data_IF_796361431192
#
_entry.id   IF_796361431192
#
_cell.length_a   1.000
_cell.length_b   1.000
_cell.length_c   1.000
_cell.angle_alpha   90.00
_cell.angle_beta   90.00
_cell.angle_gamma   90.00
#
_symmetry.space_group_name_H-M   'P 1'
#
loop_
_entity.id
_entity.type
_entity.pdbx_description
1 polymer ?
#
# COMPACT_ATOMS: atom_id res chain seq x y z
N UNK A 1 8.94 36.50 13.25
CA UNK A 1 9.17 35.77 11.61
C UNK A 1 7.63 35.35 11.51
N UNK A 2 6.37 34.85 11.05
CA UNK A 2 5.29 34.32 11.43
C UNK A 2 5.37 33.01 10.53
N UNK A 3 5.28 31.89 10.49
CA UNK A 3 5.36 30.47 9.52
C UNK A 3 3.37 30.88 8.84
N UNK A 4 3.87 30.91 7.70
CA UNK A 4 2.58 30.80 6.81
C UNK A 4 2.27 29.12 6.79
N UNK A 5 0.72 28.92 6.99
CA UNK A 5 0.08 27.55 7.07
C UNK A 5 -0.02 27.50 5.67
N UNK A 6 0.16 26.59 5.01
CA UNK A 6 -0.90 26.01 3.77
C UNK A 6 -1.53 24.82 3.92
N UNK A 7 -2.94 24.94 3.41
CA UNK A 7 -3.39 23.77 3.50
C UNK A 7 -3.98 23.21 2.18
N UNK A 8 -3.77 21.73 1.94
CA UNK A 8 -3.79 21.16 0.62
C UNK A 8 -5.00 20.13 0.48
N UNK A 9 -6.03 20.76 -0.36
CA UNK A 9 -6.77 19.91 -0.46
C UNK A 9 -7.14 19.09 -1.57
N UNK A 10 -7.08 18.14 -1.18
CA UNK A 10 -7.39 16.83 -2.46
C UNK A 10 -8.41 16.92 -3.57
N UNK A 11 -7.72 16.36 -4.84
CA UNK A 11 -9.17 16.84 -5.77
C UNK A 11 -9.70 15.21 -6.61
N UNK A 12 -8.91 14.73 -5.69
CA UNK A 12 -8.58 13.05 -6.40
C UNK A 12 -8.56 12.15 -5.60
N UNK A 13 -8.75 10.93 -5.71
CA UNK A 13 -9.26 10.02 -4.42
C UNK A 13 -8.05 9.25 -4.33
N UNK A 14 -6.79 9.35 -5.31
CA UNK A 14 -5.56 8.67 -4.83
C UNK A 14 -4.64 9.12 -5.15
N UNK A 15 -3.92 10.50 -4.47
CA UNK A 15 -3.40 12.09 -4.48
C UNK A 15 -1.69 11.44 -4.23
N UNK A 16 -0.53 11.43 -5.14
CA UNK A 16 0.83 11.37 -5.12
C UNK A 16 0.93 12.98 -5.26
N UNK A 17 2.21 13.46 -4.44
CA UNK A 17 2.94 14.31 -4.76
C UNK A 17 3.97 14.81 -3.75
N UNK A 18 4.53 15.56 -4.72
CA UNK A 18 6.19 16.34 -3.62
C UNK A 18 5.77 17.70 -3.18
N UNK A 19 6.28 18.16 -2.37
CA UNK A 19 6.08 19.68 -1.55
C UNK A 19 7.43 19.41 -0.86
N UNK A 20 8.18 20.52 -2.08
CA UNK A 20 9.51 21.28 -1.93
C UNK A 20 9.43 22.79 -1.56
N UNK A 21 10.14 22.54 -0.43
CA UNK A 21 10.25 23.69 -0.07
C UNK A 21 11.81 24.74 -0.69
N UNK A 22 11.19 26.03 -1.22
CA UNK A 22 12.65 26.72 -1.23
C UNK A 22 13.00 28.17 -0.62
N UNK A 23 13.71 28.76 0.15
CA UNK A 23 14.33 29.89 0.80
C UNK A 23 14.81 30.59 -0.01
N UNK A 24 14.83 31.58 -0.84
CA UNK A 24 15.40 32.51 -1.60
C UNK A 24 15.49 33.66 -0.84
N UNK A 25 16.97 34.34 -0.43
CA UNK A 25 17.38 35.67 0.26
C UNK A 25 18.68 36.30 -0.77
N UNK A 26 18.63 37.66 -0.17
CA UNK A 26 19.41 38.62 -0.97
C UNK A 26 20.19 38.78 0.00
N UNK A 27 21.93 38.54 0.06
CA UNK A 27 22.69 38.74 1.79
C UNK A 27 23.00 40.21 1.64
N UNK A 28 23.96 40.99 2.58
CA UNK A 28 24.31 42.25 2.64
C UNK A 28 25.16 42.45 1.75
N UNK A 29 25.53 41.69 0.37
CA UNK A 29 26.59 42.15 -0.86
C UNK A 29 25.90 41.78 -1.92
N UNK A 30 24.51 41.96 -1.88
CA UNK A 30 23.92 41.96 -2.88
C UNK A 30 23.62 40.57 -3.70
N UNK A 31 24.33 39.56 -3.20
CA UNK A 31 23.97 38.24 -3.52
C UNK A 31 22.85 37.59 -3.24
N UNK A 32 21.78 36.97 -4.54
CA UNK A 32 21.27 36.15 -4.25
C UNK A 32 21.86 34.82 -3.79
N UNK A 33 20.68 34.08 -3.05
CA UNK A 33 21.25 32.78 -2.06
C UNK A 33 19.83 32.04 -2.89
N UNK A 34 19.79 30.25 -3.34
CA UNK A 34 18.47 29.92 -2.91
C UNK A 34 19.15 28.58 -2.33
N UNK A 35 18.11 28.13 -1.03
CA UNK A 35 18.24 26.67 -0.68
C UNK A 35 17.18 26.14 -0.85
N UNK A 36 17.23 24.54 -1.14
CA UNK A 36 15.51 23.72 -1.18
C UNK A 36 16.13 22.93 -0.08
N UNK A 37 14.69 22.66 0.37
CA UNK A 37 14.74 21.62 1.27
C UNK A 37 14.69 20.15 0.50
N UNK A 38 15.00 18.91 1.03
CA UNK A 38 14.57 17.60 0.74
C UNK A 38 12.91 17.95 0.47
N UNK A 39 12.41 16.98 -0.23
CA UNK A 39 11.15 16.88 -0.73
C UNK A 39 10.35 16.31 0.59
N UNK A 40 9.32 17.14 0.74
CA UNK A 40 8.86 16.00 1.70
C UNK A 40 7.56 15.65 0.31
N UNK A 41 7.80 13.97 0.72
CA UNK A 41 6.25 13.55 -0.06
C UNK A 41 5.30 12.80 0.15
N UNK A 42 4.35 13.69 -0.22
CA UNK A 42 2.85 13.01 -0.26
C UNK A 42 2.55 11.89 -0.55
N UNK A 43 2.34 10.84 0.08
CA UNK A 43 2.38 9.63 -0.24
C UNK A 43 0.84 9.39 -0.43
N UNK A 44 0.53 8.43 -1.60
CA UNK A 44 -0.76 7.68 -2.37
C UNK A 44 -1.65 7.61 -1.23
N UNK A 45 -2.84 8.50 -1.34
CA UNK A 45 -3.74 8.70 0.38
C UNK A 45 -4.61 8.20 -0.63
N UNK A 46 -4.58 6.59 -0.84
CA UNK A 46 -6.48 6.09 -0.99
C UNK A 46 -6.72 5.38 0.18
N UNK A 47 -6.59 6.50 1.34
CA UNK A 47 -7.33 6.24 2.41
C UNK A 47 -8.93 7.25 2.01
N UNK A 48 -9.11 7.19 1.19
CA UNK A 48 -10.54 7.82 0.37
C UNK A 48 -11.26 6.87 -0.10
N UNK A 49 -10.67 5.51 -0.17
CA UNK A 49 -11.68 4.62 -0.31
C UNK A 49 -12.68 4.00 0.01
N UNK A 50 -13.99 3.93 -0.05
CA UNK A 50 -15.01 3.45 0.60
C UNK A 50 -15.41 1.50 0.06
N UNK A 51 -15.25 0.77 1.55
CA UNK A 51 -15.36 -0.99 0.41
C UNK A 51 -17.06 -0.93 0.00
N UNK A 52 -16.97 -1.39 -1.30
CA UNK A 52 -17.94 -1.46 -1.91
C UNK A 52 -18.24 -2.76 -2.01
N UNK A 53 -19.88 -3.41 -1.47
CA UNK A 53 -20.02 -4.62 -1.55
C UNK A 53 -20.89 -5.00 -3.18
N UNK A 54 -20.27 -6.36 -3.28
CA UNK A 54 -20.92 -6.67 -4.41
C UNK A 54 -20.64 -8.06 -4.30
N UNK A 55 -21.25 -8.71 -5.49
CA UNK A 55 -21.26 -10.19 -5.49
C UNK A 55 -19.87 -10.96 -6.58
N UNK A 56 -19.34 -11.77 -6.54
CA UNK A 56 -18.25 -12.58 -7.13
C UNK A 56 -18.56 -12.06 -8.54
N UNK A 57 -19.80 -12.86 -9.08
CA UNK A 57 -19.96 -12.66 -10.33
C UNK A 57 -20.57 -11.62 -11.29
N UNK A 58 -20.95 -10.63 -10.55
CA UNK A 58 -20.76 -9.39 -10.50
C UNK A 58 -19.44 -8.57 -10.93
N UNK A 59 -18.49 -8.57 -9.94
CA UNK A 59 -16.94 -8.20 -10.06
C UNK A 59 -16.65 -9.01 -11.01
N UNK A 60 -16.69 -9.89 -10.95
CA UNK A 60 -15.92 -10.60 -12.33
C UNK A 60 -16.19 -9.97 -13.54
N UNK A 61 -17.67 -9.30 -14.50
CA UNK A 61 -17.98 -8.44 -15.27
C UNK A 61 -17.10 -6.88 -15.27
N UNK A 62 -17.56 -6.39 -13.82
CA UNK A 62 -17.17 -5.19 -13.80
C UNK A 62 -15.35 -4.86 -14.68
N UNK A 63 -14.39 -6.10 -13.60
CA UNK A 63 -13.22 -6.41 -14.01
C UNK A 63 -12.84 -6.52 -15.34
N UNK A 64 -13.72 -6.80 -16.27
CA UNK A 64 -13.46 -7.36 -17.58
C UNK A 64 -13.95 -5.86 -18.46
N UNK A 65 -14.45 -4.99 -18.01
CA UNK A 65 -15.15 -3.91 -18.59
C UNK A 65 -13.95 -2.70 -18.12
N UNK A 66 -13.08 -2.67 -17.46
CA UNK A 66 -12.24 -1.92 -16.40
C UNK A 66 -10.74 -2.17 -17.54
N UNK A 67 -10.15 -1.04 -17.65
CA UNK A 67 -8.65 -0.50 -17.69
C UNK A 67 -8.03 -1.18 -16.42
N UNK A 68 -6.69 -2.23 -16.63
CA UNK A 68 -6.11 -2.65 -15.47
C UNK A 68 -4.71 -2.21 -15.73
N UNK A 69 -4.01 -2.64 -14.63
CA UNK A 69 -2.49 -2.26 -14.50
C UNK A 69 -1.74 -3.87 -13.55
N UNK A 70 -0.98 -4.52 -14.10
CA UNK A 70 -0.23 -5.68 -13.30
C UNK A 70 0.97 -5.35 -12.64
N UNK A 71 1.33 -5.58 -11.28
CA UNK A 71 2.94 -6.00 -10.83
C UNK A 71 3.10 -7.27 -10.18
N UNK A 72 4.35 -7.82 -10.12
CA UNK A 72 4.94 -8.64 -9.96
C UNK A 72 6.02 -8.40 -8.30
N UNK A 73 5.79 -8.62 -7.42
CA UNK A 73 6.16 -8.67 -6.15
C UNK A 73 6.90 -10.13 -5.82
N UNK A 74 8.18 -10.16 -5.79
CA UNK A 74 9.30 -11.15 -5.23
C UNK A 74 9.06 -10.45 -3.12
N UNK A 75 8.44 -11.34 -2.53
CA UNK A 75 9.07 -11.43 -0.73
C UNK A 75 10.23 -12.59 -0.71
N UNK A 76 11.28 -12.89 0.02
CA UNK A 76 11.81 -13.45 -0.30
C UNK A 76 12.14 -13.84 1.90
N UNK A 77 11.32 -12.91 2.14
CA UNK A 77 11.56 -13.11 3.89
C UNK A 77 10.15 -13.81 4.75
N UNK A 78 9.28 -13.94 3.77
CA UNK A 78 7.78 -14.72 4.12
C UNK A 78 7.91 -15.63 3.12
N UNK A 79 6.79 -17.02 3.62
CA UNK A 79 6.38 -17.87 3.13
C UNK A 79 5.15 -17.50 2.78
N UNK A 80 4.54 -17.98 1.72
CA UNK A 80 3.74 -18.20 0.80
C UNK A 80 1.92 -17.97 1.62
N UNK A 81 2.50 -18.47 2.41
CA UNK A 81 1.18 -18.87 4.03
C UNK A 81 0.84 -17.79 4.52
N UNK A 82 1.83 -16.89 5.15
CA UNK A 82 2.61 -15.60 6.13
C UNK A 82 1.82 -14.42 4.82
N UNK A 83 2.21 -14.16 3.50
CA UNK A 83 2.02 -13.20 2.81
C UNK A 83 0.24 -13.49 2.39
N UNK A 84 -0.33 -14.78 2.34
CA UNK A 84 -1.61 -14.62 2.20
C UNK A 84 -2.23 -14.11 3.32
N UNK A 85 -2.16 -14.07 4.59
CA UNK A 85 -2.39 -13.95 5.74
C UNK A 85 -2.49 -12.01 5.86
N UNK A 86 -1.28 -11.79 5.67
CA UNK A 86 -0.76 -10.52 5.21
C UNK A 86 -1.68 -9.92 4.23
N UNK A 87 -1.40 -10.37 3.26
CA UNK A 87 -2.29 -9.62 2.34
C UNK A 87 -3.61 -9.50 2.48
N UNK A 88 -4.53 -10.38 3.03
CA UNK A 88 -5.87 -10.04 3.58
C UNK A 88 -6.07 -9.02 4.47
N UNK A 89 -4.75 -8.79 5.41
CA UNK A 89 -5.43 -7.85 6.54
C UNK A 89 -4.68 -6.55 5.60
N UNK A 90 -4.10 -6.22 4.50
CA UNK A 90 -3.86 -5.19 3.63
C UNK A 90 -5.02 -4.84 3.13
N UNK A 91 -5.75 -5.40 2.32
CA UNK A 91 -6.88 -5.54 1.32
C UNK A 91 -8.01 -4.68 2.37
N UNK A 92 -8.09 -5.17 4.17
CA UNK A 92 -9.08 -4.58 5.09
C UNK A 92 -8.71 -3.20 5.36
N UNK A 93 -7.11 -2.54 6.00
CA UNK A 93 -6.80 -1.54 6.26
C UNK A 93 -6.87 -0.98 4.66
N UNK A 94 -6.61 -1.28 3.40
CA UNK A 94 -7.15 -0.20 2.60
C UNK A 94 -8.39 0.19 1.94
N UNK A 95 -9.14 -0.59 3.35
CA UNK A 95 -10.83 -0.01 2.46
C UNK A 95 -11.10 -0.69 1.55
N UNK A 96 -11.03 -2.24 1.35
CA UNK A 96 -11.19 -2.48 0.46
C UNK A 96 -12.63 -3.96 0.69
N UNK A 97 -13.84 -3.83 0.28
CA UNK A 97 -14.27 -5.01 0.58
C UNK A 97 -14.26 -6.54 0.27
N UNK A 98 -14.06 -7.10 0.58
CA UNK A 98 -13.26 -8.54 0.28
C UNK A 98 -14.61 -9.14 -0.33
N UNK A 99 -14.54 -10.03 -1.50
CA UNK A 99 -15.52 -10.05 -2.75
C UNK A 99 -15.33 -11.76 -2.29
N UNK A 100 -13.98 -11.98 -2.59
CA UNK A 100 -13.23 -13.42 -2.29
C UNK A 100 -12.12 -13.84 -1.95
N UNK A 101 -11.96 -14.48 -1.02
CA UNK A 101 -10.72 -15.39 -0.85
C UNK A 101 -10.87 -16.60 -1.13
N UNK A 102 -9.72 -17.50 -1.48
CA UNK A 102 -9.15 -18.88 -1.77
C UNK A 102 -7.63 -18.77 -1.64
N UNK A 103 -7.41 -20.15 -1.40
CA UNK A 103 -6.18 -20.97 -0.96
C UNK A 103 -6.12 -22.56 -1.43
N UNK A 104 -5.05 -22.70 -1.99
CA UNK A 104 -5.15 -23.99 -2.81
C UNK A 104 -3.62 -24.12 -2.36
N UNK A 105 -3.54 -26.03 -1.67
CA UNK A 105 -1.90 -26.58 -2.39
C UNK A 105 -2.22 -27.69 -2.79
N UNK A 106 -1.69 -27.50 -4.00
CA UNK A 106 -1.00 -28.42 -5.28
C UNK A 106 -0.04 -28.71 -5.86
N UNK A 107 0.75 -30.20 -5.58
CA UNK A 107 1.82 -30.42 -6.08
C UNK A 107 3.37 -29.59 -5.16
N UNK A 108 2.99 -29.42 -3.80
CA UNK A 108 3.95 -29.03 -2.86
C UNK A 108 3.94 -27.08 -2.85
N UNK A 109 3.26 -26.61 -3.57
CA UNK A 109 3.40 -25.39 -3.79
C UNK A 109 1.50 -24.84 -3.58
N UNK A 110 2.12 -23.53 -2.38
CA UNK A 110 0.57 -23.04 -1.93
C UNK A 110 0.18 -21.51 -2.92
N UNK A 111 -0.98 -22.00 -3.29
CA UNK A 111 -1.63 -20.48 -4.41
C UNK A 111 -2.65 -20.38 -3.60
N UNK A 112 -3.19 -18.77 -4.07
CA UNK A 112 -3.91 -18.04 -2.96
C UNK A 112 -4.07 -16.80 -3.97
N UNK A 113 -5.57 -16.83 -3.87
CA UNK A 113 -6.26 -15.33 -4.34
C UNK A 113 -7.24 -14.81 -3.39
N UNK A 114 -6.96 -13.28 -3.92
CA UNK A 114 -8.05 -12.61 -2.89
C UNK A 114 -8.34 -11.28 -3.86
N UNK A 115 -9.50 -11.46 -3.58
CA UNK A 115 -10.15 -9.96 -4.53
C UNK A 115 -11.24 -9.08 -3.94
N UNK A 116 -10.96 -8.37 -3.94
CA UNK A 116 -11.39 -6.86 -3.73
C UNK A 116 -11.71 -5.64 -4.40
N UNK A 117 -13.07 -5.28 -3.93
CA UNK A 117 -13.46 -3.70 -4.60
C UNK A 117 -13.68 -2.69 -3.47
N UNK A 118 -13.26 -1.32 -4.09
CA UNK A 118 -13.89 -0.22 -3.51
C UNK A 118 -14.44 1.02 -4.15
N UNK A 119 -14.60 1.82 -3.71
CA UNK A 119 -14.96 3.08 -4.39
C UNK A 119 -14.58 4.24 -3.98
N UNK A 120 -13.96 4.98 -4.88
CA UNK A 120 -13.32 6.46 -4.08
C UNK A 120 -14.32 7.22 -3.49
N UNK A 121 -14.19 8.41 -2.54
CA UNK A 121 -15.57 8.49 -1.76
C UNK A 121 -15.62 10.50 -2.37
N UNK A 122 -14.73 10.59 -3.48
CA UNK A 122 -15.27 12.20 -3.99
C UNK A 122 -15.35 11.61 -5.37
N UNK A 123 -15.05 11.04 -6.37
CA UNK A 123 -14.78 10.73 -7.46
C UNK A 123 -16.49 9.68 -7.82
N UNK A 124 -16.90 8.86 -6.64
CA UNK A 124 -18.02 7.88 -6.73
C UNK A 124 -17.32 6.46 -8.14
N UNK A 125 -16.36 6.75 -8.47
CA UNK A 125 -15.47 5.45 -9.21
C UNK A 125 -15.10 3.91 -8.81
N UNK A 126 -15.64 3.05 -9.13
CA UNK A 126 -15.15 2.37 -8.54
C UNK A 126 -13.41 1.68 -9.17
N UNK A 127 -13.21 0.80 -8.02
CA UNK A 127 -11.83 0.02 -8.09
C UNK A 127 -11.79 -1.41 -7.27
N UNK A 128 -11.05 -2.07 -8.72
CA UNK A 128 -10.78 -3.45 -8.19
C UNK A 128 -9.90 -4.36 -7.98
N UNK A 129 -9.58 -4.97 -6.78
CA UNK A 129 -8.03 -5.47 -6.87
C UNK A 129 -8.02 -7.35 -6.99
N UNK A 130 -7.17 -7.55 -7.31
CA UNK A 130 -6.96 -8.72 -7.44
C UNK A 130 -5.65 -9.24 -6.90
N UNK A 131 -5.17 -9.64 -5.53
CA UNK A 131 -3.87 -10.00 -5.52
C UNK A 131 -3.62 -11.81 -5.61
N UNK A 132 -2.72 -12.23 -5.85
CA UNK A 132 -2.45 -13.56 -6.05
C UNK A 132 -1.30 -14.07 -5.43
N UNK A 133 -0.87 -14.85 -4.50
CA UNK A 133 -0.28 -15.33 -3.70
C UNK A 133 0.24 -16.61 -4.27
N UNK A 134 1.84 -16.93 -4.42
CA UNK A 134 2.03 -18.40 -4.70
C UNK A 134 3.74 -18.39 -4.11
N UNK A 135 4.08 -19.58 -4.03
CA UNK A 135 5.11 -19.81 -3.32
C UNK A 135 5.19 -21.66 -2.62
N UNK A 136 6.74 -22.36 -2.72
CA UNK A 136 6.74 -23.50 -1.97
C UNK A 136 6.20 -23.67 0.00
N UNK A 137 5.32 -24.95 0.13
CA UNK A 137 4.50 -25.00 0.77
C UNK A 137 5.61 -24.85 2.25
N UNK A 138 5.63 -24.03 3.35
CA UNK A 138 6.34 -23.82 4.36
C UNK A 138 7.77 -22.98 4.53
N UNK A 139 8.05 -23.05 2.86
CA UNK A 139 9.36 -22.31 2.46
C UNK A 139 9.21 -20.95 2.54
N UNK A 140 10.54 -19.76 2.67
CA UNK A 140 10.53 -18.58 2.48
C UNK A 140 10.60 -18.45 1.07
N UNK A 141 9.94 -17.69 0.47
CA UNK A 141 10.00 -17.08 -1.00
C UNK A 141 8.89 -16.93 -1.63
N UNK A 142 7.85 -16.31 -1.14
CA UNK A 142 6.00 -16.35 -1.96
C UNK A 142 6.94 -15.05 -3.18
N UNK A 143 5.71 -15.31 -4.14
CA UNK A 143 5.58 -14.37 -5.47
C UNK A 143 4.18 -14.07 -5.03
N UNK A 144 4.52 -12.47 -5.11
CA UNK A 144 2.64 -11.91 -5.15
C UNK A 144 2.74 -11.47 -6.55
N UNK A 145 1.69 -11.14 -7.13
CA UNK A 145 0.98 -10.54 -8.56
C UNK A 145 -0.23 -9.73 -7.55
N UNK A 146 0.06 -8.39 -8.04
CA UNK A 146 -1.04 -7.22 -7.76
C UNK A 146 -1.90 -7.22 -9.38
N UNK A 147 -2.80 -7.10 -9.40
CA UNK A 147 -3.83 -6.89 -10.56
C UNK A 147 -4.50 -5.67 -9.76
N UNK A 148 -4.83 -4.25 -10.69
CA UNK A 148 -5.64 -3.38 -10.48
C UNK A 148 -6.61 -3.20 -11.49
N UNK A 149 -8.00 -2.85 -11.00
CA UNK A 149 -8.74 -2.35 -12.51
C UNK A 149 -9.51 -1.74 -11.86
N UNK A 150 -9.74 0.06 -12.26
CA UNK A 150 -10.72 0.96 -12.28
C UNK A 150 -11.11 1.53 -13.23
N UNK A 151 -12.46 2.33 -13.25
CA UNK A 151 -13.06 3.23 -13.94
C UNK A 151 -12.01 4.66 -14.17
N UNK A 152 -11.52 4.38 -13.07
CA UNK A 152 -10.63 5.73 -13.63
C UNK A 152 -8.71 5.34 -13.86
N UNK A 153 -8.37 5.20 -14.80
CA UNK A 153 -6.87 4.93 -15.18
C UNK A 153 -5.71 5.80 -14.31
N UNK A 154 -6.08 7.24 -13.46
CA UNK A 154 -5.82 7.85 -12.76
C UNK A 154 -5.16 7.06 -10.60
N UNK A 155 -6.36 6.07 -10.93
CA UNK A 155 -6.28 5.71 -9.47
C UNK A 155 -5.66 3.92 -9.61
N UNK A 156 -5.40 3.85 -10.84
CA UNK A 156 -4.50 2.42 -11.40
C UNK A 156 -3.38 2.02 -10.38
N UNK A 157 -2.18 2.97 -10.88
CA UNK A 157 -1.15 2.91 -10.45
C UNK A 157 -0.79 3.50 -9.21
N UNK A 158 -1.60 4.47 -8.28
CA UNK A 158 -1.23 4.45 -6.96
C UNK A 158 -2.02 4.00 -6.73
N UNK A 159 -2.78 2.69 -6.59
CA UNK A 159 -3.04 1.61 -5.82
C UNK A 159 -2.11 0.74 -5.89
N UNK A 160 -1.74 0.19 -7.29
CA UNK A 160 -0.59 -0.26 -7.05
C UNK A 160 0.78 -0.24 -6.44
N UNK A 161 1.08 0.51 -6.49
CA UNK A 161 2.10 1.43 -5.86
C UNK A 161 1.69 1.21 -4.03
N UNK A 162 0.78 1.69 -4.04
CA UNK A 162 0.59 1.52 -2.32
C UNK A 162 0.35 0.56 -1.52
N UNK A 163 -0.19 -0.78 -2.28
CA UNK A 163 -0.45 -2.34 -2.08
C UNK A 163 0.99 -2.73 -2.16
N UNK A 164 1.83 -2.44 -2.80
CA UNK A 164 2.81 -3.11 -3.33
C UNK A 164 4.16 -2.58 -2.13
N UNK A 165 4.31 -1.22 -2.12
CA UNK A 165 4.62 -1.00 -0.53
C UNK A 165 4.08 -1.64 0.55
N UNK A 166 2.99 -1.68 0.81
CA UNK A 166 2.55 -2.50 2.07
C UNK A 166 2.95 -4.01 2.13
N UNK A 167 2.94 -4.49 1.22
CA UNK A 167 3.26 -5.81 1.00
C UNK A 167 4.48 -6.19 1.01
N UNK A 168 5.53 -4.97 0.34
CA UNK A 168 7.02 -5.07 0.72
C UNK A 168 7.31 -5.02 2.31
N UNK A 169 6.89 -4.22 2.90
CA UNK A 169 6.85 -3.34 4.19
C UNK A 169 6.67 -4.29 5.73
N UNK A 170 7.64 -4.39 6.47
CA UNK A 170 6.97 -4.96 7.61
C UNK A 170 6.43 -4.09 8.06
N UNK A 171 5.08 -4.60 8.49
CA UNK A 171 4.31 -3.55 9.54
C UNK A 171 4.16 -4.30 11.03
N UNK A 172 3.68 -2.99 11.45
CA UNK A 172 3.39 -3.40 13.07
C UNK A 172 1.67 -4.15 13.16
N UNK A 173 1.75 -5.21 13.64
CA UNK A 173 0.46 -6.00 13.57
C UNK A 173 -0.67 -5.49 14.52
N UNK A 174 -0.39 -4.34 15.16
CA UNK A 174 -1.60 -3.79 15.87
C UNK A 174 -1.91 -2.54 14.70
N UNK A 175 -1.20 -1.52 14.45
CA UNK A 175 -1.69 -0.05 13.69
C UNK A 175 -1.56 0.19 12.52
N UNK A 176 -0.76 -1.39 11.68
CA UNK A 176 -0.25 -1.27 10.15
C UNK A 176 1.11 -0.11 9.84
N UNK A 177 1.41 0.20 10.67
CA UNK A 177 2.40 1.47 10.83
C UNK A 177 3.67 0.61 10.22
N UNK A 178 4.49 1.15 9.04
CA UNK A 178 5.70 0.34 8.79
C UNK A 178 7.09 0.71 9.58
N UNK A 179 7.26 -0.67 10.13
CA UNK A 179 8.61 -0.64 10.76
C UNK A 179 10.03 -0.27 10.42
N UNK A 180 10.61 0.71 11.19
CA UNK A 180 12.07 1.09 10.74
C UNK A 180 12.81 -0.33 10.57
N UNK A 181 13.85 0.10 9.89
CA UNK A 181 15.28 -1.31 9.16
C UNK A 181 15.92 -1.26 10.70
N UNK A 182 16.24 -1.09 12.04
CA UNK A 182 16.30 -1.71 12.50
C UNK A 182 15.68 -2.57 13.94
N UNK A 183 14.29 -1.81 13.82
CA UNK A 183 13.25 -2.99 14.38
C UNK A 183 12.90 -4.09 13.36
N UNK A 184 13.09 -4.03 12.25
CA UNK A 184 13.30 -5.26 11.45
C UNK A 184 14.22 -6.06 11.63
N UNK A 185 15.32 -5.68 11.74
CA UNK A 185 16.82 -6.65 12.41
C UNK A 185 16.85 -7.26 13.24
N UNK A 186 16.22 -6.44 14.32
CA UNK A 186 15.91 -6.53 15.76
C UNK A 186 15.00 -8.45 15.94
N UNK A 187 13.82 -7.52 15.31
CA UNK A 187 12.83 -8.89 14.53
C UNK A 187 13.59 -9.79 14.22
N UNK A 188 14.14 -9.85 13.13
CA UNK A 188 14.46 -11.27 12.26
C UNK A 188 15.93 -11.60 13.71
N UNK A 189 16.38 -11.41 14.61
CA UNK A 189 17.35 -11.62 15.25
C UNK A 189 16.22 -11.93 16.96
N UNK A 190 14.79 -12.61 16.32
CA UNK A 190 13.72 -13.28 17.71
C UNK A 190 14.02 -11.81 18.72
N UNK A 191 13.90 -10.68 18.69
CA UNK A 191 14.48 -9.74 19.52
C UNK A 191 12.79 -8.92 19.48
N UNK A 192 12.15 -8.33 20.98
CA UNK A 192 11.28 -7.92 20.96
C UNK A 192 11.34 -6.07 20.53
N UNK A 193 10.89 -5.65 19.48
CA UNK A 193 11.00 -4.57 19.35
C UNK A 193 9.82 -3.30 19.77
N UNK A 194 9.43 -1.84 19.91
CA UNK A 194 8.76 -1.23 19.97
C UNK A 194 8.06 -0.54 18.73
N UNK A 195 7.01 -0.52 18.47
CA UNK A 195 6.45 0.41 17.22
C UNK A 195 6.98 2.10 17.77
N UNK A 196 7.47 2.11 16.36
CA UNK A 196 7.72 4.29 16.87
C UNK A 196 6.14 4.83 16.79
N UNK A 197 5.03 4.12 16.34
CA UNK A 197 4.23 4.90 16.12
C UNK A 197 3.17 4.78 17.22
N UNK A 198 2.48 3.33 17.72
CA UNK A 198 1.44 2.73 18.82
C UNK A 198 1.99 2.80 19.77
N UNK A 199 3.17 2.45 20.05
CA UNK A 199 4.08 1.48 21.17
C UNK A 199 4.02 0.44 21.76
N UNK A 200 3.24 -0.37 20.54
CA UNK A 200 3.30 -1.84 21.31
C UNK A 200 4.42 -2.42 20.75
N UNK A 201 4.40 -3.47 21.99
CA UNK A 201 5.70 -4.54 21.80
C UNK A 201 5.35 -5.70 20.96
N UNK A 202 6.49 -5.57 19.79
CA UNK A 202 6.08 -6.51 19.03
C UNK A 202 7.18 -8.17 18.93
N UNK A 203 6.93 -8.87 18.84
CA UNK A 203 8.18 -9.65 19.66
C UNK A 203 7.40 -11.02 19.78
N UNK A 204 8.53 -12.39 19.66
CA UNK A 204 7.65 -13.74 20.32
C UNK A 204 8.30 -13.49 22.02
#
# INVERSE_FOLDING_TARGET
>A
FRSPTFDFMPTQDCVRGDIIAGVSYIDEKGAAHTLTTKPFIIRSVCDLLLPDQIGPDEFALKLKEHESGEIVVKVQEWTAQEMFEKSLRIIEEANFYEVESSSEEQDGVFHASIAGLAKGKYTGKSIGVKILVSGPVGQKGANCTIQVSGEDQAMILPAIDDLRERLSAWLCPLCGSALTLDNVEHLKEGKAVVCSFCNVSIGR
#
